data_IF_079805836055
#
_entry.id   IF_079805836055
#
_cell.length_a   1.000
_cell.length_b   1.000
_cell.length_c   1.000
_cell.angle_alpha   90.00
_cell.angle_beta   90.00
_cell.angle_gamma   90.00
#
_symmetry.space_group_name_H-M   'P 1'
#
loop_
_entity.id
_entity.type
_entity.pdbx_description
1 polymer ?
#
# COMPACT_ATOMS: atom_id res chain seq x y z
N UNK A 1 -3.36 11.72 1.82
CA UNK A 1 -1.47 11.92 2.38
C UNK A 1 -1.61 12.90 3.00
N UNK A 2 -0.96 12.82 4.24
CA UNK A 2 -0.35 14.45 4.99
C UNK A 2 0.59 14.33 4.13
N UNK A 3 0.75 15.89 3.38
CA UNK A 3 1.07 16.50 3.11
C UNK A 3 1.42 16.45 1.00
N UNK A 4 0.66 16.04 0.44
CA UNK A 4 0.65 16.01 -0.89
C UNK A 4 -0.75 15.76 -1.30
N UNK A 5 -0.78 16.70 -2.33
CA UNK A 5 -2.24 16.81 -3.19
C UNK A 5 -2.07 16.87 -4.42
N UNK A 6 -3.13 15.55 -4.50
CA UNK A 6 -3.63 14.85 -6.13
C UNK A 6 -3.98 16.04 -6.99
N UNK A 7 -3.33 16.65 -8.05
CA UNK A 7 -3.36 17.35 -9.27
C UNK A 7 -3.72 16.86 -10.29
N UNK A 8 -4.08 15.48 -10.39
CA UNK A 8 -4.23 14.95 -11.86
C UNK A 8 -4.66 13.41 -11.94
N UNK A 9 -5.84 13.27 -12.32
CA UNK A 9 -6.09 11.64 -12.15
C UNK A 9 -6.42 11.24 -13.96
N UNK A 10 -6.05 10.25 -14.21
CA UNK A 10 -6.09 9.99 -16.73
C UNK A 10 -5.87 8.87 -16.03
N UNK A 11 -6.67 8.13 -17.16
CA UNK A 11 -7.39 6.76 -17.55
C UNK A 11 -6.56 6.74 -19.47
N UNK A 12 -5.81 8.28 -19.88
CA UNK A 12 -5.12 7.82 -20.89
C UNK A 12 -3.89 7.70 -21.22
N UNK A 13 -3.89 6.21 -21.74
CA UNK A 13 -2.58 5.54 -22.37
C UNK A 13 -1.78 6.52 -22.68
N UNK A 14 -0.70 6.41 -21.98
CA UNK A 14 0.90 7.66 -22.41
C UNK A 14 1.83 6.46 -22.35
N UNK A 15 2.50 6.45 -23.26
CA UNK A 15 3.70 5.47 -23.11
C UNK A 15 3.45 3.86 -22.97
N UNK A 16 3.85 3.46 -21.94
CA UNK A 16 3.74 2.23 -21.47
C UNK A 16 2.71 2.11 -20.41
N UNK A 17 2.01 3.20 -19.67
CA UNK A 17 1.08 3.49 -18.61
C UNK A 17 -0.49 3.51 -19.07
N UNK A 18 -1.15 2.80 -18.74
CA UNK A 18 -2.79 2.23 -18.97
C UNK A 18 -3.76 3.67 -18.27
N UNK A 19 -2.91 4.48 -17.20
CA UNK A 19 -3.41 5.58 -16.14
C UNK A 19 -2.43 6.05 -15.64
N UNK A 20 -2.77 7.53 -14.72
CA UNK A 20 -1.45 7.87 -14.13
C UNK A 20 -2.52 8.44 -13.17
N UNK A 21 -1.63 8.62 -11.69
CA UNK A 21 -1.79 9.88 -10.64
C UNK A 21 -0.65 11.01 -10.58
N UNK A 22 -1.00 12.03 -10.09
CA UNK A 22 -0.08 12.95 -10.55
C UNK A 22 -0.31 13.81 -8.96
N UNK A 23 0.87 13.78 -7.97
CA UNK A 23 0.25 14.60 -6.63
C UNK A 23 1.11 15.53 -6.61
N UNK A 24 1.21 16.30 -6.10
CA UNK A 24 2.78 17.60 -5.41
C UNK A 24 2.79 17.37 -3.88
N UNK A 25 4.05 17.37 -3.53
CA UNK A 25 4.31 17.38 -2.11
C UNK A 25 3.74 19.19 -1.67
N UNK A 26 3.07 19.26 -0.40
CA UNK A 26 2.44 20.22 -0.25
C UNK A 26 3.95 21.13 0.41
N UNK A 27 5.14 20.27 0.76
CA UNK A 27 6.40 20.67 1.35
C UNK A 27 7.59 19.74 0.66
N UNK A 28 8.19 20.93 0.71
CA UNK A 28 10.00 20.09 0.30
C UNK A 28 10.37 19.85 1.53
N UNK A 29 10.55 18.22 1.40
CA UNK A 29 11.50 17.57 2.92
C UNK A 29 12.88 16.79 2.21
N UNK A 30 13.72 17.59 2.83
CA UNK A 30 15.16 16.31 3.08
C UNK A 30 15.19 15.07 3.74
N UNK A 31 14.21 15.04 4.52
CA UNK A 31 14.05 13.56 5.23
C UNK A 31 12.30 13.15 5.17
N UNK A 32 12.57 11.90 5.46
CA UNK A 32 10.78 11.33 5.69
C UNK A 32 10.65 10.48 7.04
N UNK A 33 9.88 10.64 7.81
CA UNK A 33 9.51 9.78 8.93
C UNK A 33 9.20 8.15 8.57
N UNK A 34 9.05 7.02 9.20
CA UNK A 34 8.57 5.90 9.09
C UNK A 34 6.91 5.83 8.33
N UNK A 35 5.91 7.00 9.37
CA UNK A 35 4.93 7.10 8.56
C UNK A 35 4.71 7.63 7.75
N UNK A 36 5.32 8.29 7.07
CA UNK A 36 5.53 9.31 5.23
C UNK A 36 5.95 8.10 4.28
N UNK A 37 7.03 7.28 5.05
CA UNK A 37 7.41 5.62 3.95
C UNK A 37 6.43 5.11 3.62
N UNK A 38 5.42 4.53 4.75
CA UNK A 38 4.27 3.79 5.08
C UNK A 38 3.40 4.07 4.13
N UNK A 39 2.99 5.38 4.52
CA UNK A 39 1.51 6.14 3.91
C UNK A 39 2.22 5.74 2.15
N UNK A 40 3.66 6.19 1.57
CA UNK A 40 3.79 5.74 0.14
C UNK A 40 3.44 4.42 -0.01
N UNK A 41 3.77 3.80 0.81
CA UNK A 41 3.70 2.09 0.37
C UNK A 41 1.94 1.79 0.35
N UNK A 42 1.64 2.40 0.90
CA UNK A 42 -0.20 2.39 0.91
C UNK A 42 -0.22 2.61 -0.18
N UNK A 43 0.22 3.95 -0.58
CA UNK A 43 -0.25 4.32 -2.04
C UNK A 43 -0.41 3.61 -2.96
N UNK A 44 1.71 3.03 -2.84
CA UNK A 44 1.63 1.77 -4.00
C UNK A 44 1.14 0.95 -4.63
N UNK A 45 0.65 0.16 -3.28
CA UNK A 45 -0.07 -0.52 -2.79
C UNK A 45 -1.69 -0.82 -3.19
N UNK A 46 -1.92 0.92 -3.70
CA UNK A 46 -3.80 1.18 -3.53
C UNK A 46 -4.15 0.43 -4.99
N UNK A 47 -3.40 0.14 -6.18
CA UNK A 47 -3.86 -0.77 -7.00
C UNK A 47 -4.10 -2.00 -7.07
N UNK A 48 -3.33 -2.44 -6.26
CA UNK A 48 -3.35 -4.02 -5.94
C UNK A 48 -4.55 -4.53 -5.27
N UNK A 49 -4.62 -3.19 -4.24
CA UNK A 49 -5.57 -3.24 -3.16
C UNK A 49 -7.47 -2.98 -3.36
N UNK A 50 -7.09 -2.36 -4.57
CA UNK A 50 -8.62 -1.80 -5.55
C UNK A 50 -9.23 -3.01 -6.76
N UNK A 51 -7.99 -3.56 -6.86
CA UNK A 51 -8.14 -5.05 -7.92
C UNK A 51 -9.02 -5.92 -6.54
N UNK A 52 -8.50 -5.98 -5.97
CA UNK A 52 -9.06 -7.45 -4.70
C UNK A 52 -10.58 -6.66 -4.11
N UNK A 53 -10.50 -5.95 -4.01
CA UNK A 53 -11.18 -5.64 -3.76
C UNK A 53 -12.88 -5.19 -4.18
N UNK A 54 -12.79 -4.72 -5.75
CA UNK A 54 -13.71 -4.88 -6.34
C UNK A 54 -13.62 -6.16 -8.04
N UNK A 55 -12.47 -7.11 -7.91
CA UNK A 55 -12.37 -7.86 -8.89
C UNK A 55 -12.17 -9.54 -7.79
N UNK A 56 -11.81 -9.34 -6.52
CA UNK A 56 -11.40 -10.55 -5.90
C UNK A 56 -10.06 -11.28 -6.16
N UNK A 57 -9.49 -10.44 -7.36
CA UNK A 57 -8.03 -11.14 -8.01
C UNK A 57 -7.20 -9.95 -8.55
N UNK A 58 -5.93 -10.21 -8.80
CA UNK A 58 -5.07 -9.40 -9.15
C UNK A 58 -5.01 -9.36 -10.52
N UNK A 59 -4.79 -8.25 -11.28
CA UNK A 59 -3.94 -8.46 -12.89
C UNK A 59 -2.83 -8.54 -12.84
N UNK A 60 -1.87 -8.82 -13.81
CA UNK A 60 -0.65 -8.74 -14.19
C UNK A 60 0.04 -6.89 -13.88
N UNK A 61 -1.02 -6.48 -13.88
CA UNK A 61 -1.16 -4.77 -14.44
C UNK A 61 -0.12 -4.16 -12.96
N UNK A 62 -0.22 -4.55 -11.89
CA UNK A 62 0.18 -3.84 -10.34
C UNK A 62 1.38 -4.47 -10.79
N UNK A 63 2.46 -5.61 -11.49
CA UNK A 63 3.47 -5.59 -10.97
C UNK A 63 4.44 -4.96 -11.08
N UNK A 64 4.17 -3.75 -11.93
CA UNK A 64 5.81 -2.67 -11.40
C UNK A 64 5.49 -1.85 -9.99
N UNK A 65 3.87 -1.68 -9.89
CA UNK A 65 3.75 -1.14 -8.11
C UNK A 65 4.50 -1.94 -7.01
N UNK A 66 4.17 -3.41 -7.41
CA UNK A 66 4.63 -4.43 -6.39
C UNK A 66 5.67 -4.59 -6.11
N UNK A 67 7.23 -3.87 -7.52
CA UNK A 67 8.07 -4.21 -7.33
C UNK A 67 8.47 -3.02 -6.54
N UNK A 68 8.42 -1.77 -7.26
CA UNK A 68 8.64 -0.92 -6.46
C UNK A 68 8.39 -1.10 -4.79
N UNK A 69 7.12 -0.99 -4.26
CA UNK A 69 6.77 -1.42 -3.30
C UNK A 69 7.92 -2.29 -2.32
N UNK A 70 7.97 -3.22 -2.54
CA UNK A 70 8.88 -4.77 -2.20
C UNK A 70 9.98 -4.07 -2.06
N UNK A 71 10.89 -3.25 -2.94
CA UNK A 71 12.12 -2.66 -2.96
C UNK A 71 12.25 -1.42 -1.78
N UNK A 72 10.87 -0.36 -1.89
CA UNK A 72 10.82 0.61 -0.46
C UNK A 72 10.79 -0.42 0.48
N UNK A 73 9.98 -1.33 1.03
CA UNK A 73 10.04 -1.92 1.91
C UNK A 73 12.12 -2.30 2.24
N UNK A 74 12.26 -3.30 1.66
CA UNK A 74 13.66 -3.39 1.61
C UNK A 74 14.15 -2.44 2.05
N UNK A 75 14.82 -1.19 1.41
CA UNK A 75 15.56 0.13 1.44
C UNK A 75 15.11 0.48 2.76
N UNK A 76 13.85 0.53 3.47
CA UNK A 76 13.45 1.10 5.19
C UNK A 76 14.29 -0.04 6.08
N UNK A 77 14.44 -0.88 5.72
CA UNK A 77 14.79 -2.20 6.95
C UNK A 77 16.67 -1.64 7.05
N UNK A 78 16.79 -2.09 5.61
CA UNK A 78 18.19 -1.97 4.94
C UNK A 78 18.97 -0.70 5.22
N UNK A 79 18.66 0.28 4.85
CA UNK A 79 18.77 1.92 5.41
C UNK A 79 18.69 2.55 6.10
N UNK A 80 17.24 2.49 6.13
CA UNK A 80 17.00 3.65 7.53
C UNK A 80 16.34 3.04 9.09
N UNK A 81 16.50 1.43 9.06
CA UNK A 81 16.65 0.89 10.22
C UNK A 81 14.92 0.69 10.26
N UNK A 82 14.55 1.25 10.02
CA UNK A 82 12.31 1.49 10.06
C UNK A 82 11.97 -0.02 10.26
N UNK A 83 10.59 -0.10 11.04
CA UNK A 83 10.28 -1.75 11.49
C UNK A 83 8.53 -1.31 10.88
N UNK A 84 7.59 -1.68 11.33
CA UNK A 84 6.33 -1.73 11.34
C UNK A 84 5.87 -0.75 12.04
N UNK A 85 4.34 0.03 11.40
CA UNK A 85 4.17 1.01 12.51
C UNK A 85 3.48 0.89 13.54
N UNK A 86 3.38 1.16 14.40
CA UNK A 86 2.43 0.88 15.97
C UNK A 86 0.98 0.79 15.18
N UNK A 87 0.57 -0.53 16.08
CA UNK A 87 -0.72 -0.60 15.80
C UNK A 87 -1.33 -1.33 17.24
N UNK A 88 -2.79 -0.69 17.55
CA UNK A 88 -3.12 -2.05 18.64
C UNK A 88 -3.84 -2.92 17.97
N UNK A 89 -3.74 -3.98 19.24
CA UNK A 89 -4.05 -5.01 19.18
C UNK A 89 -5.37 -5.82 20.28
N UNK A 90 -6.66 -6.06 20.06
CA UNK A 90 -7.39 -6.79 20.78
C UNK A 90 -6.75 -8.20 20.82
N UNK A 91 -6.66 -8.71 22.54
CA UNK A 91 -6.63 -9.94 22.57
C UNK A 91 -7.61 -11.06 22.60
N UNK A 92 -7.40 -11.75 21.97
CA UNK A 92 -8.25 -12.91 21.52
C UNK A 92 -8.12 -13.17 23.52
N UNK A 93 -9.84 -14.76 23.58
CA UNK A 93 -9.76 -15.40 25.05
C UNK A 93 -8.35 -15.97 24.96
N UNK A 94 -8.10 -15.75 26.37
CA UNK A 94 -6.73 -16.58 27.23
C UNK A 94 -5.78 -16.08 26.16
N UNK A 95 -5.34 -15.10 25.63
CA UNK A 95 -4.60 -14.01 24.71
C UNK A 95 -3.50 -13.05 25.77
N UNK A 96 -2.56 -12.98 25.50
CA UNK A 96 -2.12 -12.18 26.11
C UNK A 96 -1.73 -10.77 25.43
N UNK A 97 -1.50 -9.77 25.45
CA UNK A 97 -1.40 -8.22 24.51
C UNK A 97 -0.33 -8.82 23.58
N UNK A 98 0.77 -9.28 24.00
CA UNK A 98 2.52 -10.04 23.17
C UNK A 98 1.91 -10.96 22.30
N UNK A 99 1.11 -11.70 22.27
CA UNK A 99 0.96 -13.31 21.56
C UNK A 99 -0.11 -12.78 20.52
N UNK A 100 -0.75 -11.66 20.89
CA UNK A 100 -1.93 -11.13 19.71
C UNK A 100 -1.15 -10.20 19.03
N UNK A 101 0.05 -9.59 19.19
CA UNK A 101 0.86 -8.59 18.61
C UNK A 101 1.41 -9.36 17.48
N UNK A 102 2.05 -10.59 18.01
CA UNK A 102 2.78 -11.55 17.41
C UNK A 102 2.12 -12.45 16.19
N UNK A 103 0.65 -12.68 16.80
CA UNK A 103 0.00 -13.15 16.14
C UNK A 103 -0.24 -12.23 14.44
N UNK A 104 -0.88 -10.99 14.91
CA UNK A 104 -0.89 -9.93 13.85
C UNK A 104 0.43 -9.66 13.01
N UNK A 105 1.44 -9.23 13.37
CA UNK A 105 2.58 -9.39 12.82
C UNK A 105 3.00 -10.74 11.98
N UNK A 106 2.45 -11.80 12.10
CA UNK A 106 3.10 -12.88 11.46
C UNK A 106 1.86 -12.86 10.09
N UNK A 107 0.90 -12.84 10.19
CA UNK A 107 -0.05 -11.99 9.71
C UNK A 107 0.14 -11.66 8.62
N UNK A 108 0.84 -10.04 8.85
CA UNK A 108 1.35 -9.31 8.09
C UNK A 108 2.72 -9.85 7.33
N UNK A 109 3.72 -10.36 7.68
CA UNK A 109 4.89 -11.35 7.35
C UNK A 109 4.13 -12.09 6.15
N UNK A 110 3.20 -12.95 6.30
CA UNK A 110 2.86 -13.87 5.59
C UNK A 110 2.14 -12.85 4.00
N UNK A 111 1.25 -12.29 4.22
CA UNK A 111 1.15 -11.55 3.44
C UNK A 111 2.35 -10.89 2.24
N UNK A 112 3.03 -10.40 3.85
CA UNK A 112 3.86 -9.37 2.69
C UNK A 112 5.08 -10.39 1.79
N UNK A 113 4.96 -11.47 2.42
CA UNK A 113 5.96 -12.99 1.47
C UNK A 113 5.43 -12.87 0.59
N UNK A 114 4.06 -13.13 0.33
CA UNK A 114 3.29 -13.26 -1.15
C UNK A 114 3.50 -12.36 -2.12
N UNK A 115 3.38 -11.14 -1.56
CA UNK A 115 3.38 -10.07 -2.63
C UNK A 115 5.52 -9.77 -3.04
N UNK A 116 6.00 -10.51 -1.85
CA UNK A 116 6.97 -10.50 -2.30
C UNK A 116 8.03 -11.14 -3.62
N UNK A 117 7.61 -12.70 -3.06
CA UNK A 117 7.07 -13.74 -3.84
C UNK A 117 7.03 -13.34 -5.69
N UNK A 118 5.65 -12.28 -5.68
CA UNK A 118 5.42 -11.87 -7.12
C UNK A 118 6.54 -11.23 -7.61
N UNK A 119 7.16 -10.57 -7.27
CA UNK A 119 8.30 -9.92 -8.00
C UNK A 119 9.86 -11.08 -8.24
N UNK A 120 9.65 -12.41 -8.00
CA UNK A 120 10.67 -12.92 -7.95
C UNK A 120 10.87 -13.38 -9.58
N UNK A 121 10.28 -12.56 -10.58
CA UNK A 121 10.52 -12.99 -11.80
C UNK A 121 12.15 -12.17 -12.85
N UNK A 122 12.86 -12.48 -11.84
CA UNK A 122 14.32 -12.87 -12.71
C UNK A 122 15.11 -11.43 -13.14
N UNK A 123 16.18 -11.20 -12.51
CA UNK A 123 17.34 -10.39 -12.86
C UNK A 123 18.49 -11.13 -11.85
N UNK A 124 19.21 -10.53 -12.32
CA UNK A 124 20.82 -10.88 -11.18
C UNK A 124 20.47 -9.41 -10.53
N UNK A 125 20.14 -9.21 -9.05
CA UNK A 125 20.34 -8.18 -8.20
C UNK A 125 21.90 -8.66 -8.01
N UNK A 126 22.48 -8.69 -8.31
CA UNK A 126 24.71 -8.11 -8.28
C UNK A 126 24.16 -7.20 -7.97
N UNK A 127 24.94 -6.26 -6.35
CA UNK A 127 25.34 -5.40 -5.91
C UNK A 127 24.09 -4.44 -5.64
N UNK A 128 22.80 -4.78 -5.30
CA UNK A 128 22.18 -3.93 -4.72
C UNK A 128 21.49 -4.14 -2.82
N UNK A 129 21.31 -3.29 -2.37
CA UNK A 129 21.04 -2.98 -0.90
C UNK A 129 19.91 -3.94 -1.04
N UNK A 130 19.18 -4.20 -1.91
CA UNK A 130 17.51 -4.89 -1.63
C UNK A 130 17.70 -6.37 -1.55
N UNK A 131 18.85 -7.02 -2.06
CA UNK A 131 18.97 -8.34 -2.51
C UNK A 131 19.77 -8.83 -0.98
N UNK A 132 20.39 -7.92 -0.42
CA UNK A 132 21.12 -7.99 0.83
C UNK A 132 19.80 -8.35 1.62
N UNK A 133 19.07 -7.72 1.59
CA UNK A 133 17.90 -7.64 2.92
C UNK A 133 16.92 -8.39 2.53
N UNK A 134 16.88 -9.07 1.06
CA UNK A 134 16.07 -10.22 1.13
C UNK A 134 16.52 -10.92 0.86
N UNK A 135 18.41 -11.31 1.11
CA UNK A 135 18.68 -12.67 1.20
C UNK A 135 18.82 -13.49 2.68
N UNK A 136 18.75 -12.10 3.50
CA UNK A 136 18.48 -11.93 5.10
C UNK A 136 17.44 -12.33 5.70
N UNK A 137 17.37 -13.51 6.52
CA UNK A 137 15.83 -14.25 7.02
C UNK A 137 15.56 -12.84 7.81
N UNK A 138 16.06 -12.15 8.77
CA UNK A 138 15.48 -11.25 9.71
C UNK A 138 15.19 -10.12 8.95
N UNK A 139 15.83 -9.72 8.37
CA UNK A 139 15.56 -8.44 7.47
C UNK A 139 14.16 -8.81 6.40
N UNK A 140 14.25 -9.84 6.11
CA UNK A 140 13.14 -10.03 5.02
C UNK A 140 11.73 -9.87 5.65
N UNK A 141 12.10 -11.00 6.78
CA UNK A 141 10.95 -10.72 7.66
C UNK A 141 10.42 -9.56 8.07
N UNK A 142 11.45 -8.42 8.87
CA UNK A 142 10.68 -6.93 8.67
C UNK A 142 10.63 -6.45 7.58
N UNK A 143 11.09 -6.35 6.31
CA UNK A 143 10.35 -6.31 5.24
C UNK A 143 9.22 -6.64 4.80
N UNK A 144 8.77 -7.85 5.07
CA UNK A 144 7.39 -8.69 4.27
C UNK A 144 6.37 -8.13 5.62
N UNK A 145 6.77 -7.83 6.89
CA UNK A 145 6.05 -7.11 7.53
C UNK A 145 5.12 -5.95 7.23
N UNK A 146 6.13 -4.99 6.92
CA UNK A 146 5.88 -3.59 7.08
C UNK A 146 5.37 -3.34 5.21
N UNK A 147 5.37 -4.22 4.68
CA UNK A 147 4.93 -4.43 3.24
C UNK A 147 3.33 -5.58 3.58
N UNK A 148 3.30 -6.15 3.83
CA UNK A 148 1.93 -6.70 4.44
C UNK A 148 0.81 -5.68 5.47
N UNK A 149 1.20 -4.86 6.28
CA UNK A 149 1.33 -4.24 7.30
C UNK A 149 0.52 -2.82 5.87
N UNK A 150 1.17 -2.40 5.27
CA UNK A 150 1.03 -1.56 4.43
C UNK A 150 -0.66 -1.97 3.03
N UNK A 151 -0.53 -3.15 2.87
CA UNK A 151 -1.56 -3.98 2.12
C UNK A 151 -2.78 -3.83 2.79
N UNK A 152 -2.76 -4.14 4.12
CA UNK A 152 -3.87 -4.56 4.40
C UNK A 152 -4.09 -3.42 4.86
N UNK A 153 -3.49 -1.76 5.31
CA UNK A 153 -4.28 -0.52 5.23
C UNK A 153 -4.75 -0.18 3.93
N UNK A 154 -4.14 -0.44 2.72
CA UNK A 154 -4.76 -0.02 1.68
C UNK A 154 -5.82 -0.70 1.62
N UNK A 155 -6.16 -1.98 1.79
CA UNK A 155 -7.05 -2.58 1.55
C UNK A 155 -8.19 -2.31 2.10
N UNK A 156 -8.13 -2.13 3.53
CA UNK A 156 -9.08 -1.61 4.51
C UNK A 156 -9.63 -0.34 3.74
N UNK A 157 -8.31 0.44 3.57
CA UNK A 157 -8.90 1.79 3.24
C UNK A 157 -9.73 1.79 1.62
N UNK A 158 -9.75 1.16 0.72
CA UNK A 158 -10.30 0.60 -0.42
C UNK A 158 -12.13 0.50 -0.18
N UNK A 159 -11.81 -0.72 0.58
CA UNK A 159 -12.85 -1.47 1.28
C UNK A 159 -13.88 -0.47 1.97
N UNK A 160 -13.34 0.02 2.71
CA UNK A 160 -14.14 1.27 3.68
C UNK A 160 -14.85 2.63 2.74
N UNK A 161 -14.21 2.83 1.53
CA UNK A 161 -14.29 4.06 1.15
C UNK A 161 -14.70 3.53 -0.68
N UNK A 162 -15.24 1.92 -0.21
CA UNK A 162 -16.14 1.33 -1.68
C UNK A 162 -16.60 2.24 -3.08
N UNK A 163 -18.19 2.92 -2.05
CA UNK A 163 -19.20 3.71 -3.14
C UNK A 163 -18.22 4.62 -3.64
N UNK A 164 -17.21 5.77 -2.67
CA UNK A 164 -16.69 6.78 -3.10
C UNK A 164 -15.70 6.51 -4.05
N UNK A 165 -14.77 5.21 -4.38
CA UNK A 165 -13.98 5.18 -5.13
C UNK A 165 -14.92 4.63 -6.56
N UNK A 166 -15.81 4.10 -6.29
CA UNK A 166 -16.68 3.57 -7.28
C UNK A 166 -17.25 5.05 -8.07
N UNK A 167 -17.73 5.80 -7.62
CA UNK A 167 -18.32 7.21 -8.38
C UNK A 167 -16.69 8.18 -8.88
N UNK A 168 -15.68 8.05 -7.97
CA UNK A 168 -14.46 8.71 -8.43
C UNK A 168 -13.99 7.91 -10.03
N UNK A 169 -14.37 6.71 -10.08
CA UNK A 169 -13.83 5.97 -11.37
C UNK A 169 -15.00 6.39 -12.20
N UNK A 170 -15.97 6.26 -12.03
CA UNK A 170 -17.24 6.48 -13.04
C UNK A 170 -16.95 7.76 -13.48
N UNK A 171 -16.70 8.74 -12.80
CA UNK A 171 -16.23 10.07 -13.37
C UNK A 171 -15.26 9.86 -13.96
N UNK A 172 -14.09 9.38 -13.85
CA UNK A 172 -12.96 9.39 -14.54
C UNK A 172 -13.06 8.73 -16.06
N UNK A 173 -14.36 7.41 -15.66
CA UNK A 173 -14.62 7.05 -17.26
C UNK A 173 -15.45 7.85 -18.47
N UNK A 174 -16.17 8.50 -17.67
CA UNK A 174 -16.68 9.60 -18.52
C UNK A 174 -15.76 10.92 -19.34
N UNK A 175 -14.86 11.16 -18.80
CA UNK A 175 -14.09 12.16 -18.28
C UNK A 175 -12.97 11.98 -19.17
N UNK A 176 -12.44 10.83 -19.11
CA UNK A 176 -10.88 10.37 -19.54
C UNK A 176 -9.67 11.19 -18.56
N UNK A 177 -9.56 12.07 -17.94
CA UNK A 177 -8.79 12.96 -17.37
C UNK A 177 -9.72 13.76 -16.60
N UNK A 178 -8.92 13.95 -15.26
CA UNK A 178 -9.75 15.08 -14.37
C UNK A 178 -8.04 15.56 -13.63
N UNK A 179 -8.17 17.26 -13.68
CA UNK A 179 -6.90 18.06 -12.94
C UNK A 179 -7.69 19.31 -12.47
N UNK A 180 -6.63 19.92 -11.34
CA UNK A 180 -7.06 21.05 -10.95
C UNK A 180 -7.91 21.28 -10.23
N UNK A 181 -9.03 22.29 -10.05
CA UNK A 181 -9.94 22.64 -9.39
C UNK A 181 -11.60 20.99 -9.46
N UNK A 182 -11.67 20.68 -10.63
CA UNK A 182 -12.18 20.20 -10.75
C UNK A 182 -12.05 18.92 -9.97
N UNK A 183 -10.95 18.37 -10.09
CA UNK A 183 -10.43 17.20 -9.16
C UNK A 183 -10.64 17.60 -7.89
N UNK A 184 -10.51 18.48 -7.47
CA UNK A 184 -10.45 19.00 -5.60
C UNK A 184 -12.35 18.74 -5.56
N UNK A 185 -12.89 19.56 -6.39
CA UNK A 185 -14.50 18.74 -6.30
C UNK A 185 -14.75 17.94 -6.23
N UNK A 186 -14.25 17.11 -6.78
CA UNK A 186 -14.90 15.50 -7.09
C UNK A 186 -14.06 14.51 -5.68
N UNK A 187 -13.09 14.92 -5.29
CA UNK A 187 -12.64 14.40 -3.54
C UNK A 187 -13.30 15.05 -2.75
N UNK A 188 -13.55 16.20 -2.60
CA UNK A 188 -14.33 16.83 -1.83
C UNK A 188 -15.76 16.03 -1.50
N UNK A 189 -16.41 16.29 -2.69
CA UNK A 189 -17.79 15.12 -2.59
C UNK A 189 -17.66 14.04 -2.79
N UNK A 190 -16.68 13.30 -2.52
CA UNK A 190 -16.64 11.83 -2.46
C UNK A 190 -16.47 11.19 -1.02
N UNK A 191 -15.79 12.22 0.05
CA UNK A 191 -15.65 12.45 1.27
C UNK A 191 -15.16 11.27 2.06
N UNK A 192 -14.01 10.51 1.45
CA UNK A 192 -13.19 9.93 1.89
C UNK A 192 -12.92 9.68 3.26
N UNK A 193 -12.78 9.00 4.12
CA UNK A 193 -12.54 8.71 5.22
C UNK A 193 -11.75 7.52 5.76
N UNK A 194 -10.78 7.84 7.11
CA UNK A 194 -9.69 6.51 7.37
C UNK A 194 -10.59 5.68 8.05
N UNK A 195 -10.42 4.22 7.85
CA UNK A 195 -11.21 3.44 8.89
C UNK A 195 -10.21 2.92 9.64
N UNK A 196 -11.27 2.67 10.64
CA UNK A 196 -10.00 2.25 12.22
C UNK A 196 -10.56 0.37 11.79
N UNK A 197 -8.99 -0.08 12.21
CA UNK A 197 -8.73 -1.17 11.11
C UNK A 197 -8.76 -2.67 12.78
N UNK A 198 -10.05 -3.19 12.80
CA UNK A 198 -9.80 -4.40 13.76
C UNK A 198 -9.23 -5.49 13.25
N UNK A 199 -7.98 -5.18 13.76
CA UNK A 199 -7.05 -6.56 13.44
C UNK A 199 -7.60 -8.43 14.36
N UNK A 200 -8.61 -7.79 15.05
CA UNK A 200 -9.47 -9.45 15.35
C UNK A 200 -10.13 -9.96 14.52
N UNK A 201 -10.62 -8.76 13.90
CA UNK A 201 -11.72 -9.39 13.11
C UNK A 201 -11.10 -9.80 11.62
N UNK A 202 -11.58 -11.26 11.63
CA UNK A 202 -11.59 -11.75 9.69
C UNK A 202 -12.10 -10.97 8.80
N UNK A 203 -12.50 -9.78 8.87
CA UNK A 203 -12.93 -8.77 7.48
C UNK A 203 -12.00 -7.89 7.57
N UNK A 204 -11.06 -7.81 8.28
CA UNK A 204 -9.78 -6.85 8.09
C UNK A 204 -8.63 -7.44 7.18
N UNK A 205 -8.90 -9.03 7.75
CA UNK A 205 -7.84 -9.56 6.17
C UNK A 205 -8.16 -9.77 4.70
N UNK A 206 -7.30 -9.45 3.99
CA UNK A 206 -7.74 -9.77 2.59
C UNK A 206 -7.42 -11.61 2.13
N UNK A 207 -7.86 -11.96 0.85
CA UNK A 207 -7.66 -13.12 0.81
C UNK A 207 -6.52 -12.70 -0.32
N UNK A 208 -5.38 -13.59 -0.18
CA UNK A 208 -4.55 -13.25 -0.97
C UNK A 208 -4.34 -14.48 -2.24
#
# INVERSE_FOLDING_TARGET
>A
MQGAESTRLSIRMRGGSLGHHQALEKEERFSRFRSDEMARLVWALGAMAAERVFYGENSNGVGGDVQSATAQAAWMVGASAMGPEPFVVTPLDDESEEQARERVLKRFESIGLQIMNRTSGGGPFTENPIAGVLSDGDKRKLAAQILGQAYVSAYNLVLHNKEAVERIADELVVRREVFGDELVEILDAAKLTMPEIDYSSEDAWPTM
#
